data_IF_231273362795
#
_entry.id   IF_231273362795
#
_cell.length_a   1.000
_cell.length_b   1.000
_cell.length_c   1.000
_cell.angle_alpha   90.00
_cell.angle_beta   90.00
_cell.angle_gamma   90.00
#
_symmetry.space_group_name_H-M   'P 1'
#
loop_
_entity.id
_entity.type
_entity.pdbx_description
1 polymer ?
#
# COMPACT_ATOMS: atom_id res chain seq x y z
N UNK A 1 -18.55 -12.44 4.96
CA UNK A 1 -19.23 -11.42 5.51
C UNK A 1 -19.76 -11.44 3.73
N UNK A 2 -21.19 -11.31 3.37
CA UNK A 2 -21.69 -10.94 2.43
C UNK A 2 -22.31 -10.17 2.40
N UNK A 3 -21.63 -9.05 1.04
CA UNK A 3 -22.45 -7.64 1.06
C UNK A 3 -22.52 -7.38 -1.05
N UNK A 4 -23.15 -6.90 -1.00
CA UNK A 4 -23.86 -6.80 -2.30
C UNK A 4 -23.54 -5.09 -2.48
N UNK A 5 -22.43 -4.55 -3.28
CA UNK A 5 -21.99 -3.38 -3.66
C UNK A 5 -22.40 -3.21 -5.53
N UNK A 6 -22.72 -2.08 -5.93
CA UNK A 6 -23.30 -2.10 -7.36
C UNK A 6 -21.91 -1.11 -7.39
N UNK A 7 -21.47 -1.45 -8.55
CA UNK A 7 -20.19 -1.11 -9.76
C UNK A 7 -20.75 -0.69 -10.93
N UNK A 8 -19.59 0.40 -11.44
CA UNK A 8 -19.57 0.25 -12.82
C UNK A 8 -19.31 -0.96 -13.85
N UNK A 9 -20.50 -1.07 -14.43
CA UNK A 9 -19.90 -1.94 -15.99
C UNK A 9 -18.59 -1.40 -17.04
N UNK A 10 -18.37 -0.62 -17.48
CA UNK A 10 -17.17 -0.31 -18.08
C UNK A 10 -15.92 -0.58 -16.88
N UNK A 11 -15.79 -0.49 -15.43
CA UNK A 11 -14.46 -0.35 -15.04
C UNK A 11 -14.58 -1.45 -14.44
N UNK A 12 -15.69 -2.19 -14.60
CA UNK A 12 -15.61 -4.10 -13.81
C UNK A 12 -15.19 -4.41 -15.13
N UNK A 13 -15.45 -4.21 -16.41
CA UNK A 13 -15.08 -4.71 -17.43
C UNK A 13 -13.75 -5.17 -18.09
N UNK A 14 -13.27 -3.69 -17.64
CA UNK A 14 -11.43 -3.28 -17.74
C UNK A 14 -10.61 -4.12 -16.68
N UNK A 15 -11.49 -4.00 -15.70
CA UNK A 15 -10.97 -5.07 -14.35
C UNK A 15 -10.67 -6.36 -14.85
N UNK A 16 -11.56 -7.16 -15.40
CA UNK A 16 -11.68 -8.29 -15.79
C UNK A 16 -10.79 -8.70 -16.96
N UNK A 17 -10.72 -7.51 -18.02
CA UNK A 17 -9.66 -7.67 -19.06
C UNK A 17 -8.27 -8.12 -18.30
N UNK A 18 -8.17 -7.51 -17.51
CA UNK A 18 -6.66 -7.39 -16.80
C UNK A 18 -6.20 -8.66 -15.90
N UNK A 19 -7.16 -8.83 -15.16
CA UNK A 19 -7.47 -10.13 -14.61
C UNK A 19 -6.89 -11.58 -14.90
N UNK A 20 -6.25 -12.13 -13.96
CA UNK A 20 -6.01 -13.60 -14.46
C UNK A 20 -6.98 -14.22 -15.17
N UNK A 21 -6.59 -15.25 -16.26
CA UNK A 21 -8.20 -16.28 -16.44
C UNK A 21 -8.43 -17.00 -15.03
N UNK A 22 -9.34 -17.16 -14.89
CA UNK A 22 -10.33 -17.55 -13.87
C UNK A 22 -10.01 -16.86 -12.62
N UNK A 23 -9.86 -15.25 -12.46
CA UNK A 23 -9.94 -14.86 -11.57
C UNK A 23 -11.52 -14.38 -10.96
N UNK A 24 -12.07 -15.32 -9.69
CA UNK A 24 -13.20 -15.34 -8.82
C UNK A 24 -13.42 -13.64 -9.05
N UNK A 25 -15.07 -13.35 -8.81
CA UNK A 25 -15.51 -11.98 -8.71
C UNK A 25 -15.41 -11.44 -7.33
N UNK A 26 -15.02 -11.98 -6.14
CA UNK A 26 -14.63 -12.08 -5.13
C UNK A 26 -13.14 -11.69 -4.49
N UNK A 27 -12.51 -12.41 -5.80
CA UNK A 27 -10.90 -12.19 -5.40
C UNK A 27 -10.54 -10.77 -6.38
N UNK A 28 -11.11 -10.32 -7.21
CA UNK A 28 -10.86 -9.13 -7.81
C UNK A 28 -11.27 -8.25 -6.89
N UNK A 29 -12.65 -8.01 -6.41
CA UNK A 29 -13.05 -7.15 -5.01
C UNK A 29 -11.96 -7.00 -3.83
N UNK A 30 -11.21 -8.38 -3.45
CA UNK A 30 -10.22 -8.71 -2.28
C UNK A 30 -9.30 -7.63 -2.92
N UNK A 31 -8.88 -8.00 -3.69
CA UNK A 31 -7.39 -7.28 -4.38
C UNK A 31 -7.58 -5.61 -5.08
N UNK A 32 -8.99 -5.55 -5.46
CA UNK A 32 -9.26 -4.06 -5.23
C UNK A 32 -9.22 -2.97 -4.19
N UNK A 33 -9.57 -3.95 -2.75
CA UNK A 33 -9.61 -3.40 -1.54
C UNK A 33 -8.26 -3.29 -0.99
N UNK A 34 -7.57 -4.59 -1.15
CA UNK A 34 -6.01 -4.04 -0.79
C UNK A 34 -5.30 -3.22 -1.48
N UNK A 35 -5.50 -2.90 -2.96
CA UNK A 35 -4.88 -1.42 -3.40
C UNK A 35 -5.31 -0.68 -2.80
N UNK A 36 -6.73 -0.38 -2.76
CA UNK A 36 -6.78 1.18 -1.64
C UNK A 36 -6.43 1.27 -0.48
N UNK A 37 -6.05 -0.20 -0.02
CA UNK A 37 -5.69 0.35 1.67
C UNK A 37 -4.23 1.14 1.40
N UNK A 38 -3.46 -0.10 0.20
CA UNK A 38 -1.84 0.38 0.42
C UNK A 38 -1.88 1.65 -0.64
N UNK A 39 -2.93 2.51 -1.26
CA UNK A 39 -2.32 3.76 -1.92
C UNK A 39 -3.03 4.70 -0.82
N UNK A 40 -3.82 4.59 0.22
CA UNK A 40 -4.79 5.12 0.39
C UNK A 40 -3.20 5.66 2.51
N UNK A 41 -2.84 4.45 2.56
CA UNK A 41 -1.76 4.39 3.75
C UNK A 41 -0.42 5.31 2.97
N UNK A 42 0.08 5.48 1.73
CA UNK A 42 0.99 5.88 0.96
C UNK A 42 0.93 7.26 0.86
N UNK A 43 -1.17 8.20 0.71
CA UNK A 43 -1.03 9.19 1.05
C UNK A 43 -1.07 9.80 1.93
N UNK A 44 -1.43 9.27 3.18
CA UNK A 44 -1.52 9.82 4.34
C UNK A 44 -0.02 9.57 4.91
N UNK A 45 0.93 8.51 4.54
CA UNK A 45 2.42 8.86 4.75
C UNK A 45 2.99 10.07 4.36
N UNK A 46 3.01 10.12 3.10
CA UNK A 46 3.60 11.67 2.25
C UNK A 46 2.76 12.90 3.07
N UNK A 47 1.51 12.75 3.49
CA UNK A 47 1.37 13.94 4.09
C UNK A 47 1.71 13.82 5.47
N UNK A 48 2.45 13.52 5.93
CA UNK A 48 3.83 13.29 7.55
C UNK A 48 4.46 13.99 7.27
N UNK A 49 5.61 14.19 5.88
CA UNK A 49 6.53 14.46 5.45
C UNK A 49 6.52 16.32 6.03
N UNK A 50 7.27 16.46 6.75
CA UNK A 50 7.80 17.67 7.29
C UNK A 50 7.11 18.08 8.54
N UNK A 51 5.58 17.06 8.84
CA UNK A 51 5.34 17.27 10.09
C UNK A 51 5.86 17.72 11.66
N UNK A 52 7.28 16.87 11.69
CA UNK A 52 8.26 16.96 13.18
C UNK A 52 9.23 17.94 12.60
N UNK A 53 9.86 18.86 11.92
CA UNK A 53 10.83 19.64 11.94
C UNK A 53 11.75 19.81 12.81
N UNK A 54 11.46 19.39 14.18
CA UNK A 54 12.40 19.65 15.52
C UNK A 54 12.48 18.08 15.82
N UNK A 55 12.20 17.55 15.31
CA UNK A 55 12.81 15.52 15.36
C UNK A 55 14.48 15.72 15.68
N UNK A 56 14.01 15.12 16.94
CA UNK A 56 16.17 14.75 17.09
C UNK A 56 16.29 14.03 16.03
N UNK A 57 17.79 12.91 15.77
CA UNK A 57 18.87 13.19 15.14
C UNK A 57 19.02 11.70 15.24
N UNK A 58 18.48 10.69 14.55
CA UNK A 58 18.48 9.17 14.76
C UNK A 58 20.47 8.40 15.00
N UNK A 59 20.40 8.20 15.85
CA UNK A 59 21.94 8.09 15.57
C UNK A 59 22.24 6.89 14.58
N UNK A 60 23.71 7.47 14.20
CA UNK A 60 23.71 6.36 13.45
C UNK A 60 24.29 5.00 14.01
N UNK A 61 24.08 3.84 14.06
CA UNK A 61 25.02 2.45 14.52
C UNK A 61 26.27 2.17 13.35
N UNK A 62 27.39 2.39 13.81
CA UNK A 62 28.31 2.35 13.29
C UNK A 62 29.53 1.03 13.77
N UNK A 63 29.76 0.35 13.21
CA UNK A 63 30.45 -0.55 14.15
C UNK A 63 31.38 -0.07 15.02
N UNK A 64 31.71 -0.61 15.80
CA UNK A 64 33.09 -0.04 16.79
C UNK A 64 34.39 -0.42 15.98
N UNK A 65 35.06 0.65 15.69
CA UNK A 65 36.49 0.25 15.53
C UNK A 65 37.13 -0.52 15.68
N UNK A 66 37.15 -1.89 15.52
CA UNK A 66 37.96 -2.89 16.17
C UNK A 66 39.45 -2.48 16.35
N UNK A 67 39.94 -2.43 17.33
CA UNK A 67 41.35 -1.65 17.86
C UNK A 67 42.23 -2.30 16.78
N UNK A 68 42.55 -1.71 16.26
CA UNK A 68 44.56 -2.52 15.16
C UNK A 68 45.53 -2.93 16.19
N UNK A 69 45.65 -4.30 16.33
CA UNK A 69 46.88 -4.63 16.67
C UNK A 69 47.88 -4.97 16.20
#
# INVERSE_FOLDING_TARGET
MRTTVTIDDELYQRALELADPGTEKGDLFREAMKVFVRVQSGKRLAALGGKAPHMEDIPRRRPAAEPSQ
#
